data_IF_069298875606
#
_entry.id   IF_069298875606
#
_cell.length_a   1.000
_cell.length_b   1.000
_cell.length_c   1.000
_cell.angle_alpha   90.00
_cell.angle_beta   90.00
_cell.angle_gamma   90.00
#
_symmetry.space_group_name_H-M   'P 1'
#
loop_
_entity.id
_entity.type
_entity.pdbx_description
1 polymer ?
#
# COMPACT_ATOMS: atom_id res chain seq x y z
N UNK A 1 10.92 -41.93 35.88
CA UNK A 1 10.19 -40.42 35.71
C UNK A 1 8.57 -41.06 35.24
N UNK A 2 7.58 -41.43 35.51
CA UNK A 2 6.58 -41.82 35.01
C UNK A 2 5.92 -41.53 33.81
N UNK A 3 5.73 -42.33 32.73
CA UNK A 3 5.27 -42.15 31.30
C UNK A 3 4.56 -40.82 30.88
N UNK A 4 3.55 -40.74 31.73
CA UNK A 4 2.40 -40.10 31.63
C UNK A 4 2.98 -38.31 31.54
N UNK A 5 4.38 -38.36 32.60
CA UNK A 5 4.67 -36.88 32.59
C UNK A 5 5.42 -36.29 31.53
N UNK A 6 6.17 -37.48 30.82
CA UNK A 6 6.76 -37.29 29.55
C UNK A 6 6.05 -37.22 28.28
N UNK A 7 4.70 -37.76 28.36
CA UNK A 7 3.78 -37.31 27.13
C UNK A 7 3.63 -36.07 27.56
N UNK A 8 2.73 -35.45 28.99
CA UNK A 8 2.66 -33.78 29.63
C UNK A 8 3.34 -33.03 29.26
N UNK A 9 4.60 -32.80 29.28
CA UNK A 9 5.94 -31.97 29.29
C UNK A 9 6.27 -32.03 27.45
N UNK A 10 5.95 -33.18 26.89
CA UNK A 10 6.53 -33.03 25.54
C UNK A 10 5.40 -32.36 24.52
N UNK A 11 3.82 -32.50 24.60
CA UNK A 11 2.58 -32.10 24.39
C UNK A 11 2.88 -30.51 24.66
N UNK A 12 2.98 -30.22 25.92
CA UNK A 12 2.99 -28.72 26.25
C UNK A 12 3.91 -28.01 25.97
N UNK A 13 5.48 -28.69 25.77
CA UNK A 13 6.44 -27.90 24.99
C UNK A 13 6.11 -27.50 23.24
N UNK A 14 5.27 -28.52 22.47
CA UNK A 14 4.78 -28.22 21.14
C UNK A 14 3.48 -27.48 21.68
N UNK A 15 2.78 -27.26 22.56
CA UNK A 15 1.39 -26.38 22.88
C UNK A 15 2.60 -24.72 22.75
N UNK A 16 3.01 -24.84 23.74
CA UNK A 16 4.20 -23.61 23.83
C UNK A 16 4.80 -22.49 22.60
N UNK A 17 5.37 -23.26 22.08
CA UNK A 17 5.79 -23.40 20.70
C UNK A 17 4.84 -22.56 19.64
N UNK A 18 3.75 -23.68 19.30
CA UNK A 18 2.83 -23.32 18.42
C UNK A 18 2.11 -22.39 18.57
N UNK A 19 1.66 -21.87 20.08
CA UNK A 19 1.27 -20.61 20.79
C UNK A 19 1.86 -19.43 19.45
N UNK A 20 3.29 -19.76 20.77
CA UNK A 20 4.40 -18.39 20.71
C UNK A 20 4.56 -18.05 19.05
N UNK A 21 4.69 -19.18 18.24
CA UNK A 21 4.90 -19.07 16.85
C UNK A 21 3.75 -18.17 16.41
N UNK A 22 2.61 -19.23 16.58
CA UNK A 22 1.61 -18.01 15.97
C UNK A 22 1.36 -16.92 16.26
N UNK A 23 1.51 -16.49 17.69
CA UNK A 23 1.36 -15.09 18.26
C UNK A 23 2.80 -13.97 17.52
N UNK A 24 3.99 -14.36 17.13
CA UNK A 24 5.08 -14.12 16.61
C UNK A 24 4.53 -13.36 15.37
N UNK A 25 3.79 -14.73 14.29
CA UNK A 25 3.59 -14.71 13.00
C UNK A 25 2.68 -13.90 12.77
N UNK A 26 1.32 -13.66 13.80
CA UNK A 26 0.24 -12.50 13.53
C UNK A 26 0.73 -11.00 14.01
N UNK A 27 1.68 -10.79 14.61
CA UNK A 27 2.16 -9.70 15.25
C UNK A 27 2.90 -9.00 13.66
N UNK A 28 4.10 -9.83 13.54
CA UNK A 28 4.63 -9.38 11.92
C UNK A 28 3.87 -9.27 10.97
N UNK A 29 3.11 -10.27 11.09
CA UNK A 29 2.25 -9.98 9.42
C UNK A 29 0.97 -8.63 9.50
N UNK A 30 0.09 -8.47 10.70
CA UNK A 30 -0.44 -7.54 11.21
C UNK A 30 0.46 -5.59 10.64
N UNK A 31 1.65 -5.82 11.35
CA UNK A 31 3.12 -4.65 11.40
C UNK A 31 2.97 -4.16 9.61
N UNK A 32 3.41 -5.27 8.91
CA UNK A 32 3.74 -5.51 7.60
C UNK A 32 2.61 -4.78 7.14
N UNK A 33 1.47 -5.56 7.20
CA UNK A 33 0.37 -5.19 6.25
C UNK A 33 0.01 -3.66 6.64
N UNK A 34 0.04 -3.23 7.81
CA UNK A 34 -0.20 -1.57 7.94
C UNK A 34 0.65 -0.56 7.91
N UNK A 35 1.63 -1.20 7.44
CA UNK A 35 2.75 -0.60 6.47
C UNK A 35 2.97 -0.15 5.49
N UNK A 36 2.16 -1.45 4.84
CA UNK A 36 1.94 -1.91 3.10
C UNK A 36 1.05 -0.75 2.55
N UNK A 37 -0.52 -1.05 3.83
CA UNK A 37 -1.55 -0.31 3.65
C UNK A 37 -1.20 1.03 3.41
N UNK A 38 -0.30 1.47 4.18
CA UNK A 38 0.07 2.87 4.43
C UNK A 38 0.73 3.52 3.39
N UNK A 39 1.65 2.76 2.96
CA UNK A 39 2.46 2.55 1.43
C UNK A 39 1.24 2.73 -0.13
N UNK A 40 0.70 2.25 0.39
CA UNK A 40 -0.42 2.13 -1.21
C UNK A 40 -1.22 2.97 -1.07
N UNK A 41 -2.06 3.94 0.18
CA UNK A 41 -2.85 5.29 0.21
C UNK A 41 -1.72 6.43 -0.20
N UNK A 42 -0.48 5.99 0.42
CA UNK A 42 0.59 7.21 -0.27
C UNK A 42 0.63 7.52 -1.97
N UNK A 43 0.66 6.61 -3.14
CA UNK A 43 0.59 5.84 -3.48
C UNK A 43 -0.54 6.07 -4.95
N UNK A 44 -2.05 6.51 -3.82
CA UNK A 44 -2.97 7.12 -4.05
C UNK A 44 -3.07 8.31 -4.01
N UNK A 45 -2.72 8.98 -3.22
CA UNK A 45 -2.30 10.83 -3.29
C UNK A 45 -1.10 10.91 -4.47
N UNK A 46 -0.54 10.44 -4.87
CA UNK A 46 0.51 10.49 -5.89
C UNK A 46 -0.14 10.52 -7.55
N UNK A 47 -1.34 9.71 -7.51
CA UNK A 47 -1.63 9.59 -8.50
C UNK A 47 -2.89 10.44 -8.55
N UNK A 48 -3.36 11.28 -7.61
CA UNK A 48 -4.46 12.04 -7.46
C UNK A 48 -3.46 13.53 -7.97
N UNK A 49 -2.16 13.73 -7.45
CA UNK A 49 -1.35 14.54 -7.78
C UNK A 49 -0.81 14.36 -8.96
N UNK A 50 -0.66 13.45 -10.22
CA UNK A 50 -0.36 13.38 -10.98
C UNK A 50 -1.40 13.58 -12.33
N UNK A 51 -2.46 13.31 -11.89
CA UNK A 51 -3.87 13.89 -12.43
C UNK A 51 -4.09 14.87 -12.36
N UNK A 52 -3.94 15.90 -11.59
CA UNK A 52 -3.89 17.35 -11.43
C UNK A 52 -2.91 17.71 -12.34
N UNK A 53 -1.82 17.44 -12.33
CA UNK A 53 -0.48 17.98 -13.21
C UNK A 53 -0.84 17.54 -14.66
N UNK A 54 -1.59 16.43 -14.99
CA UNK A 54 -2.15 15.92 -16.31
C UNK A 54 -3.10 17.35 -16.99
N UNK A 55 -4.08 17.07 -15.76
CA UNK A 55 -5.18 18.18 -16.46
C UNK A 55 -4.74 19.27 -16.56
N UNK A 56 -4.24 20.15 -15.64
CA UNK A 56 -3.05 21.68 -16.05
C UNK A 56 -2.65 21.59 -17.06
N UNK A 57 -2.27 20.51 -17.77
CA UNK A 57 -0.90 20.34 -18.87
C UNK A 57 -2.10 20.18 -20.07
N UNK A 58 -2.92 19.56 -19.92
CA UNK A 58 -3.82 19.68 -21.03
C UNK A 58 -4.72 20.88 -21.55
N UNK A 59 -5.26 21.58 -20.29
CA UNK A 59 -6.28 22.62 -20.84
C UNK A 59 -5.00 24.10 -20.99
N UNK A 60 -4.05 23.60 -20.14
CA UNK A 60 -3.00 24.49 -21.36
C UNK A 60 -2.39 24.34 -22.67
N UNK A 61 -2.88 22.88 -23.05
CA UNK A 61 -2.06 22.73 -24.26
C UNK A 61 -3.32 22.88 -25.43
N UNK A 62 -4.72 23.07 -24.84
CA UNK A 62 -6.05 23.80 -25.29
C UNK A 62 -5.98 25.36 -25.66
N UNK A 63 -5.67 26.07 -24.71
CA UNK A 63 -5.14 26.95 -24.54
C UNK A 63 -4.56 27.51 -25.79
N UNK A 64 -3.73 26.99 -26.00
CA UNK A 64 -2.80 27.48 -26.96
C UNK A 64 -2.81 26.63 -28.26
N UNK A 65 -3.96 25.93 -28.68
CA UNK A 65 -4.56 25.65 -29.50
C UNK A 65 -6.23 26.29 -30.41
N UNK A 66 -6.81 26.55 -28.64
CA UNK A 66 -8.30 28.15 -29.43
C UNK A 66 -8.54 28.08 -30.72
N UNK A 67 -7.88 28.71 -31.36
CA UNK A 67 -7.98 29.74 -32.54
C UNK A 67 -6.68 29.57 -33.76
N UNK A 68 -6.27 27.92 -33.87
CA UNK A 68 -5.55 27.43 -34.67
C UNK A 68 -6.32 26.48 -35.65
N UNK A 69 -6.06 25.62 -36.42
CA UNK A 69 -6.45 24.71 -37.15
C UNK A 69 -6.12 23.52 -36.37
N UNK A 70 -5.69 23.04 -35.26
CA UNK A 70 -5.29 22.07 -34.52
C UNK A 70 -6.32 22.22 -32.77
N UNK A 71 -7.49 23.38 -32.86
CA UNK A 71 -8.16 23.80 -31.59
C UNK A 71 -9.34 22.09 -32.16
N UNK A 72 -9.69 22.11 -30.38
CA UNK A 72 -10.63 21.21 -30.07
C UNK A 72 -12.09 22.30 -30.02
N UNK A 73 -13.26 21.63 -30.40
CA UNK A 73 -14.58 21.79 -30.19
C UNK A 73 -14.29 22.62 -28.44
N UNK A 74 -14.99 24.06 -28.46
CA UNK A 74 -15.20 24.38 -27.15
C UNK A 74 -15.50 23.57 -25.84
N UNK A 75 -16.81 22.71 -26.67
CA UNK A 75 -17.24 21.91 -25.47
C UNK A 75 -16.57 20.70 -25.17
N UNK A 76 -15.11 20.46 -25.60
CA UNK A 76 -13.77 19.98 -25.01
C UNK A 76 -13.39 20.51 -23.81
N UNK A 77 -13.03 21.53 -24.36
CA UNK A 77 -12.08 22.66 -23.19
C UNK A 77 -12.82 23.14 -22.08
N UNK A 78 -14.58 23.03 -22.07
CA UNK A 78 -15.01 23.16 -20.42
C UNK A 78 -15.05 21.98 -19.85
N UNK A 79 -14.93 20.77 -20.61
CA UNK A 79 -14.88 19.95 -20.07
C UNK A 79 -13.64 19.46 -19.69
N UNK A 80 -12.48 19.25 -20.05
CA UNK A 80 -11.08 19.21 -19.31
C UNK A 80 -10.84 20.36 -18.53
N UNK A 81 -11.69 21.78 -18.43
CA UNK A 81 -11.29 22.50 -16.56
C UNK A 81 -12.39 22.17 -15.85
N UNK A 82 -13.17 21.44 -16.39
CA UNK A 82 -14.34 20.73 -15.40
C UNK A 82 -13.46 19.70 -14.47
N UNK A 83 -13.11 18.74 -15.08
CA UNK A 83 -12.11 17.69 -14.70
C UNK A 83 -10.36 18.08 -13.98
N UNK A 84 -10.30 19.64 -14.41
CA UNK A 84 -8.94 19.86 -13.89
C UNK A 84 -9.92 20.50 -12.52
N UNK A 85 -10.97 21.10 -11.78
CA UNK A 85 -11.38 21.62 -10.84
C UNK A 85 -11.85 20.33 -9.79
N UNK A 86 -12.47 19.15 -10.56
CA UNK A 86 -12.58 17.92 -9.53
C UNK A 86 -11.34 17.53 -8.89
N UNK A 87 -10.39 16.98 -10.01
CA UNK A 87 -8.81 17.07 -9.79
C UNK A 87 -8.52 17.58 -8.85
N UNK A 88 -8.49 18.99 -8.43
CA UNK A 88 -7.89 19.82 -7.42
C UNK A 88 -8.99 19.68 -6.06
N UNK A 89 -10.46 19.62 -6.18
CA UNK A 89 -11.09 18.97 -5.23
C UNK A 89 -10.89 17.84 -4.26
N UNK A 90 -10.64 16.69 -5.02
CA UNK A 90 -9.83 15.56 -4.73
C UNK A 90 -8.91 15.40 -3.84
N UNK A 91 -7.77 16.55 -4.35
CA UNK A 91 -6.74 16.73 -3.51
C UNK A 91 -6.76 17.26 -1.88
N UNK A 92 -7.90 18.17 -2.16
CA UNK A 92 -8.23 18.92 -1.25
C UNK A 92 -9.15 17.94 0.52
N UNK A 93 -9.72 17.13 -0.47
CA UNK A 93 -10.56 16.41 0.38
C UNK A 93 -9.30 15.11 1.47
N UNK A 94 -8.45 15.00 0.77
CA UNK A 94 -7.19 14.80 1.98
C UNK A 94 -6.88 15.54 3.35
N UNK A 95 -6.36 14.60 4.16
CA UNK A 95 -6.12 15.13 5.94
C UNK A 95 -4.63 15.19 5.88
N UNK A 96 -4.68 16.93 5.76
CA UNK A 96 -3.30 17.20 5.79
C UNK A 96 -2.90 18.25 6.67
N UNK A 97 -1.78 18.51 6.92
CA UNK A 97 -1.14 19.78 7.67
C UNK A 97 -1.71 20.56 7.74
N UNK A 98 -1.81 21.66 8.21
CA UNK A 98 -2.21 23.30 7.70
C UNK A 98 -1.82 23.49 6.99
N UNK A 99 -0.54 23.20 6.44
CA UNK A 99 0.60 24.38 6.00
C UNK A 99 0.13 23.96 4.59
N UNK A 100 0.14 22.36 4.47
CA UNK A 100 -0.27 21.71 2.94
C UNK A 100 -1.55 21.73 2.36
N UNK A 101 -2.09 21.96 3.50
CA UNK A 101 -3.84 22.86 3.38
C UNK A 101 -4.22 23.91 3.00
N UNK A 102 -3.10 25.23 3.11
CA UNK A 102 -3.23 26.15 2.62
C UNK A 102 -2.72 26.25 1.06
N UNK A 103 -1.36 25.44 1.14
CA UNK A 103 -1.05 25.14 -0.30
C UNK A 103 -2.06 24.86 -1.30
N UNK A 104 -2.53 23.61 -0.91
CA UNK A 104 -3.83 23.39 -1.86
C UNK A 104 -5.22 24.23 -2.19
N UNK A 105 -5.51 25.13 -0.88
CA UNK A 105 -5.95 26.12 -1.03
C UNK A 105 -6.04 27.61 -2.32
N UNK A 106 -4.87 27.51 -2.20
CA UNK A 106 -3.97 28.54 -3.15
C UNK A 106 -4.57 28.18 -4.54
N UNK A 107 -4.20 26.64 -4.40
CA UNK A 107 -4.36 26.04 -5.75
C UNK A 107 -5.38 25.76 -6.49
N UNK A 108 -6.26 25.68 -5.79
CA UNK A 108 -7.80 25.71 -5.74
C UNK A 108 -8.35 27.30 -6.17
N UNK A 109 -7.55 27.89 -5.75
CA UNK A 109 -8.22 29.81 -6.06
C UNK A 109 -7.70 30.04 -7.45
N UNK A 110 -5.98 29.53 -7.79
CA UNK A 110 -5.30 29.78 -9.20
C UNK A 110 -6.72 28.94 -10.05
N UNK A 111 -7.05 27.77 -9.73
CA UNK A 111 -7.76 27.67 -10.44
C UNK A 111 -9.18 28.03 -10.88
N UNK A 112 -9.93 28.46 -9.98
CA UNK A 112 -10.54 29.32 -10.57
C UNK A 112 -10.48 30.73 -10.69
N UNK A 113 -9.08 31.33 -10.70
CA UNK A 113 -8.95 32.30 -11.56
C UNK A 113 -8.16 32.23 -12.79
N UNK A 114 -7.58 30.65 -13.31
CA UNK A 114 -7.56 30.00 -14.96
C UNK A 114 -8.77 29.92 -15.14
N UNK A 115 -9.69 29.16 -14.65
CA UNK A 115 -11.22 29.47 -15.20
C UNK A 115 -11.89 30.82 -16.23
N UNK A 116 -11.81 31.42 -15.00
CA UNK A 116 -12.62 33.22 -15.35
C UNK A 116 -10.86 33.63 -16.45
N UNK A 117 -10.05 33.48 -16.29
CA UNK A 117 -8.93 34.02 -17.52
C UNK A 117 -8.93 33.11 -18.71
N UNK A 118 -9.14 31.66 -18.86
CA UNK A 118 -9.61 31.46 -20.21
C UNK A 118 -11.23 31.21 -20.18
N UNK A 119 -12.46 31.64 -19.92
CA UNK A 119 -13.67 31.99 -19.94
C UNK A 119 -13.08 33.39 -20.95
N UNK A 120 -12.56 34.24 -20.34
CA UNK A 120 -12.14 35.57 -20.95
C UNK A 120 -11.51 36.10 -22.40
N UNK A 121 -10.40 34.47 -22.57
CA UNK A 121 -9.88 34.45 -23.56
C UNK A 121 -10.69 33.96 -24.93
N UNK A 122 -11.14 32.81 -24.58
CA UNK A 122 -12.07 32.28 -25.35
C UNK A 122 -13.28 32.65 -25.91
N UNK A 123 -13.85 33.92 -24.42
CA UNK A 123 -15.25 35.05 -25.66
C UNK A 123 -14.94 36.11 -25.78
N UNK A 124 -13.23 36.44 -25.91
CA UNK A 124 -13.00 37.35 -26.67
C UNK A 124 -13.64 37.35 -27.95
N UNK A 125 -14.32 38.58 -28.29
CA UNK A 125 -14.26 38.90 -30.31
C UNK A 125 -13.53 39.96 -30.56
N UNK A 126 -13.05 39.91 -31.58
CA UNK A 126 -13.34 40.69 -32.58
C UNK A 126 -11.54 41.33 -32.36
N UNK A 127 -11.10 41.53 -30.79
CA UNK A 127 -10.06 42.17 -31.19
C UNK A 127 -8.38 41.65 -30.57
N UNK A 128 -7.79 41.62 -31.96
CA UNK A 128 -6.70 40.81 -32.11
C UNK A 128 -5.78 41.23 -30.51
N UNK A 129 -5.27 42.35 -30.21
CA UNK A 129 -4.89 42.74 -29.56
C UNK A 129 -5.22 42.57 -27.94
N UNK A 130 -6.48 42.51 -27.35
CA UNK A 130 -6.94 42.15 -26.60
C UNK A 130 -7.44 40.65 -26.97
N UNK A 131 -7.63 39.51 -27.90
CA UNK A 131 -7.46 38.12 -27.60
C UNK A 131 -6.18 37.69 -27.00
N UNK A 132 -5.00 38.42 -27.63
CA UNK A 132 -3.41 38.22 -27.37
C UNK A 132 -3.45 38.52 -25.92
N UNK A 133 -3.72 39.63 -25.36
CA UNK A 133 -3.37 39.78 -23.68
C UNK A 133 -3.78 38.94 -22.80
N UNK A 134 -5.67 38.75 -23.06
CA UNK A 134 -6.44 37.52 -22.43
C UNK A 134 -5.28 36.31 -22.48
N UNK A 135 -4.59 35.79 -23.84
CA UNK A 135 -3.77 34.46 -23.78
C UNK A 135 -2.91 34.52 -22.30
N UNK A 136 -2.20 35.41 -22.97
CA UNK A 136 -0.37 36.03 -22.18
C UNK A 136 -1.33 36.00 -20.75
N UNK A 137 -2.44 36.42 -20.30
CA UNK A 137 -2.88 36.10 -18.38
C UNK A 137 -3.41 35.14 -18.15
N UNK A 138 -3.94 34.41 -19.05
CA UNK A 138 -4.42 32.81 -19.13
C UNK A 138 -3.21 31.57 -18.89
N UNK A 139 -2.41 31.96 -19.76
CA UNK A 139 -0.72 31.23 -19.58
C UNK A 139 0.00 31.55 -18.62
N UNK A 140 -0.35 32.76 -18.29
CA UNK A 140 0.27 32.98 -16.95
C UNK A 140 0.13 32.58 -15.25
N UNK A 141 -1.09 32.32 -15.70
CA UNK A 141 -1.95 31.39 -14.34
C UNK A 141 -1.50 30.33 -14.52
N UNK A 142 -1.87 29.68 -15.84
CA UNK A 142 -1.70 28.35 -15.86
C UNK A 142 0.21 27.27 -15.47
N UNK A 143 0.56 28.60 -16.03
CA UNK A 143 2.53 27.52 -16.04
C UNK A 143 2.77 28.24 -14.47
N UNK A 144 1.96 29.14 -13.50
CA UNK A 144 2.43 28.81 -12.13
C UNK A 144 1.40 28.10 -11.21
N UNK A 145 0.57 27.43 -11.90
CA UNK A 145 -0.14 26.74 -11.31
C UNK A 145 0.44 25.04 -11.69
N UNK A 146 1.14 25.08 -12.97
CA UNK A 146 2.11 23.68 -12.95
C UNK A 146 3.22 24.00 -11.96
N UNK A 147 3.85 24.79 -12.04
CA UNK A 147 4.69 24.95 -11.30
C UNK A 147 4.67 24.59 -9.49
N UNK A 148 4.03 25.28 -9.48
CA UNK A 148 3.66 25.27 -8.05
C UNK A 148 2.99 23.47 -7.84
N UNK A 149 2.53 22.92 -9.13
CA UNK A 149 1.68 21.44 -8.58
C UNK A 149 3.09 20.19 -8.59
N UNK A 150 3.60 20.41 -9.36
CA UNK A 150 4.65 19.73 -9.84
C UNK A 150 5.93 20.00 -8.42
N UNK A 151 6.48 21.36 -8.44
CA UNK A 151 7.01 21.19 -6.75
C UNK A 151 6.27 20.79 -5.69
N UNK A 152 5.08 20.66 -5.71
CA UNK A 152 4.74 19.71 -4.24
C UNK A 152 4.72 18.36 -4.84
N UNK A 153 4.48 18.01 -6.29
CA UNK A 153 4.65 16.50 -6.39
C UNK A 153 6.08 15.55 -6.11
N UNK A 154 7.45 16.68 -6.79
CA UNK A 154 8.87 16.25 -6.50
C UNK A 154 9.31 16.34 -5.24
N UNK A 155 8.87 16.47 -4.61
CA UNK A 155 9.20 16.27 -2.85
C UNK A 155 8.54 15.54 -2.75
N UNK A 156 7.77 14.93 -2.56
CA UNK A 156 6.40 13.55 -2.02
C UNK A 156 6.83 12.76 -3.13
N UNK A 157 7.16 12.78 -4.36
CA UNK A 157 7.52 11.41 -4.99
C UNK A 157 8.62 11.04 -4.30
N UNK A 158 9.88 11.31 -4.10
CA UNK A 158 11.16 11.20 -3.57
C UNK A 158 10.74 10.79 -2.12
N UNK A 159 10.07 11.27 -1.59
CA UNK A 159 9.78 10.01 -0.12
C UNK A 159 9.26 9.36 -0.01
N UNK A 160 7.92 8.89 -1.05
CA UNK A 160 7.54 8.12 -1.44
C UNK A 160 8.34 6.45 -1.75
N UNK A 161 9.10 6.88 -3.14
CA UNK A 161 10.09 6.11 -2.57
C UNK A 161 11.04 5.53 -1.69
N UNK A 162 11.48 6.38 -0.97
CA UNK A 162 12.42 6.10 0.45
C UNK A 162 11.43 5.00 1.10
N UNK A 163 10.49 5.77 1.58
CA UNK A 163 9.38 4.50 2.21
C UNK A 163 8.68 3.44 1.39
N UNK A 164 8.81 3.04 0.48
CA UNK A 164 7.90 1.99 -0.47
C UNK A 164 9.47 0.95 -0.38
N UNK A 165 10.62 1.45 -0.37
CA UNK A 165 11.76 0.61 -0.27
C UNK A 165 12.51 0.02 1.07
N UNK A 166 11.59 0.62 2.18
CA UNK A 166 12.03 0.64 3.33
C UNK A 166 10.95 -0.37 3.93
N UNK A 167 9.36 -0.50 3.36
CA UNK A 167 8.45 -1.18 3.85
C UNK A 167 8.67 -2.64 3.11
N UNK A 168 9.09 -2.55 1.56
CA UNK A 168 9.87 -3.89 0.92
C UNK A 168 11.07 -4.83 1.55
N UNK A 169 11.95 -3.98 2.69
CA UNK A 169 12.92 -4.31 3.15
C UNK A 169 12.19 -5.08 4.34
N UNK A 170 11.34 -4.40 5.29
CA UNK A 170 10.93 -4.92 6.22
C UNK A 170 10.17 -6.26 6.20
N UNK A 171 9.12 -6.29 4.57
CA UNK A 171 8.08 -7.26 4.43
C UNK A 171 9.32 -8.49 4.18
N UNK A 172 10.47 -8.47 3.55
CA UNK A 172 11.34 -9.28 3.26
C UNK A 172 11.58 -9.94 4.50
N UNK A 173 11.92 -9.29 5.50
CA UNK A 173 12.54 -9.58 7.11
C UNK A 173 11.36 -10.50 7.60
N UNK A 174 10.44 -9.79 7.82
CA UNK A 174 8.94 -10.24 8.26
C UNK A 174 8.67 -11.91 7.74
N UNK A 175 8.50 -12.02 6.05
CA UNK A 175 8.49 -13.43 5.50
C UNK A 175 9.84 -14.52 5.74
N UNK A 176 11.00 -13.86 5.81
CA UNK A 176 11.97 -14.65 6.53
C UNK A 176 11.60 -15.18 7.79
N UNK A 177 11.35 -14.68 8.53
CA UNK A 177 11.10 -14.98 10.39
C UNK A 177 9.83 -15.92 9.92
N UNK A 178 9.10 -15.99 9.07
CA UNK A 178 7.72 -16.59 9.31
C UNK A 178 8.40 -18.14 8.63
N UNK A 179 8.97 -17.75 7.49
CA UNK A 179 9.67 -19.48 7.35
C UNK A 179 10.41 -19.81 7.56
N UNK A 180 11.54 -19.10 8.26
CA UNK A 180 11.92 -19.98 9.90
C UNK A 180 11.13 -20.48 11.19
N UNK A 181 10.19 -19.68 11.48
CA UNK A 181 9.23 -20.60 12.07
C UNK A 181 8.44 -21.69 11.76
N UNK A 182 7.95 -21.60 10.39
CA UNK A 182 7.52 -22.33 9.39
C UNK A 182 8.01 -23.55 9.55
N UNK A 183 9.66 -23.72 9.26
CA UNK A 183 10.26 -24.65 8.80
C UNK A 183 10.89 -25.35 10.17
N UNK A 184 10.83 -24.31 11.21
CA UNK A 184 10.95 -24.90 13.16
C UNK A 184 10.07 -25.57 13.20
N UNK A 185 8.71 -25.62 13.03
CA UNK A 185 7.60 -26.14 13.71
C UNK A 185 7.67 -27.74 12.75
N UNK A 186 7.89 -28.13 11.82
CA UNK A 186 8.26 -28.85 11.01
C UNK A 186 9.06 -30.36 11.81
N UNK A 187 10.60 -29.75 11.93
CA UNK A 187 11.53 -30.13 12.41
C UNK A 187 11.35 -30.38 14.01
N UNK A 188 10.76 -29.55 14.85
CA UNK A 188 9.79 -29.64 15.73
C UNK A 188 9.23 -31.29 16.44
N UNK A 189 8.09 -31.26 15.42
CA UNK A 189 6.95 -32.32 15.29
C UNK A 189 7.67 -33.68 15.17
N UNK A 190 8.44 -33.55 13.84
CA UNK A 190 9.06 -34.65 13.47
C UNK A 190 10.06 -35.21 14.73
N UNK A 191 10.60 -34.01 15.49
CA UNK A 191 11.62 -34.34 16.55
C UNK A 191 10.65 -34.88 17.69
N UNK A 192 9.72 -34.53 18.21
CA UNK A 192 8.84 -35.00 19.11
C UNK A 192 8.00 -36.76 19.00
N UNK A 193 7.71 -36.55 17.57
CA UNK A 193 7.24 -37.73 17.31
C UNK A 193 8.11 -38.81 17.26
N UNK A 194 9.46 -38.46 17.18
CA UNK A 194 10.54 -39.79 17.04
C UNK A 194 10.77 -39.93 18.57
N UNK A 195 10.78 -38.82 19.42
CA UNK A 195 10.94 -39.29 21.06
C UNK A 195 9.83 -39.86 21.79
N UNK A 196 8.29 -39.65 21.18
CA UNK A 196 7.57 -40.47 21.89
C UNK A 196 7.86 -41.85 21.38
N UNK A 197 7.83 -42.56 20.09
CA UNK A 197 7.68 -43.28 19.59
C UNK A 197 8.91 -44.44 19.98
N UNK A 198 10.54 -43.79 20.11
CA UNK A 198 11.22 -44.25 21.06
C UNK A 198 11.16 -44.73 22.61
N UNK A 199 10.48 -43.45 22.95
CA UNK A 199 10.60 -43.95 24.73
C UNK A 199 9.24 -44.49 25.47
N UNK A 200 7.98 -44.26 24.46
CA UNK A 200 7.27 -45.20 24.98
C UNK A 200 6.58 -46.02 24.26
N UNK A 201 6.63 -45.42 23.00
CA UNK A 201 5.62 -47.34 21.77
C UNK A 201 6.37 -48.21 21.65
N UNK A 202 7.40 -48.11 21.74
CA UNK A 202 8.53 -49.24 21.31
C UNK A 202 8.47 -50.07 22.90
N UNK A 203 8.52 -49.55 23.79
CA UNK A 203 8.73 -50.18 25.15
C UNK A 203 7.32 -51.20 25.47
N UNK A 204 6.07 -50.34 25.30
CA UNK A 204 4.90 -50.79 25.50
C UNK A 204 4.69 -51.85 24.28
N UNK A 205 4.77 -51.88 23.12
CA UNK A 205 4.85 -52.85 22.48
C UNK A 205 5.64 -54.31 23.00
N UNK A 206 6.56 -54.03 23.11
CA UNK A 206 7.88 -55.18 24.05
C UNK A 206 7.32 -55.72 24.88
N UNK A 207 6.42 -55.26 26.02
CA UNK A 207 5.67 -55.43 26.59
C UNK A 207 4.23 -56.13 26.92
N UNK A 208 3.73 -55.71 25.61
CA UNK A 208 2.46 -56.26 24.84
C UNK A 208 2.96 -57.65 24.26
N UNK A 209 4.23 -57.72 23.82
CA UNK A 209 4.70 -59.19 22.73
C UNK A 209 5.06 -59.92 24.10
N UNK A 210 5.82 -59.50 24.97
CA UNK A 210 5.88 -60.46 26.08
C UNK A 210 5.01 -60.99 26.60
N UNK A 211 3.42 -60.39 27.07
CA UNK A 211 2.65 -60.76 27.75
C UNK A 211 2.17 -61.88 26.61
N UNK A 212 2.04 -61.82 25.15
CA UNK A 212 1.40 -62.31 24.44
C UNK A 212 1.67 -64.02 24.48
N UNK A 213 3.38 -63.52 24.77
CA UNK A 213 4.29 -64.77 24.72
C UNK A 213 3.91 -65.93 25.82
N UNK A 214 3.49 -65.08 27.43
CA UNK A 214 3.00 -65.99 28.28
C UNK A 214 1.53 -66.45 28.76
N UNK A 215 1.09 -65.80 27.46
CA UNK A 215 -0.43 -65.96 27.65
C UNK A 215 -0.96 -67.79 27.07
N UNK A 216 0.00 -68.41 26.33
CA UNK A 216 -0.48 -69.28 26.05
C UNK A 216 0.47 -70.34 26.90
N UNK A 217 1.21 -70.12 27.42
CA UNK A 217 1.96 -70.95 28.61
C UNK A 217 1.19 -71.05 29.83
N UNK A 218 -0.16 -70.29 30.17
CA UNK A 218 -0.97 -70.20 31.39
C UNK A 218 -2.21 -71.07 31.78
N UNK A 219 -2.55 -71.51 30.17
CA UNK A 219 -3.80 -72.56 30.18
C UNK A 219 -3.55 -73.75 29.72
N UNK A 220 -2.53 -74.38 30.44
CA UNK A 220 -2.03 -75.69 30.18
C UNK A 220 -1.40 -75.80 31.45
N UNK A 221 -2.09 -75.95 32.48
CA UNK A 221 -1.97 -76.64 33.76
C UNK A 221 -3.29 -77.30 34.30
#
# INVERSE_FOLDING_TARGET
MKIKRKIILSLLALFVFFTSATLISTLYITDTTEELVRVIRLHQVENLRRSLIISIQTVQSELYTVYTPLGHELDLIVQNISILDESAEKCTSCHHKPEIYKQLQDIRSRIQDYKIALSYYITAAANKKRIEKSKIEAAGIGNELLRRTENMSSTASASLVSKTNTVIENMNYARNIIFMILISSVILGIAVSVNLTRSITRPIEDLLNATKTIEPLSIGV
#
